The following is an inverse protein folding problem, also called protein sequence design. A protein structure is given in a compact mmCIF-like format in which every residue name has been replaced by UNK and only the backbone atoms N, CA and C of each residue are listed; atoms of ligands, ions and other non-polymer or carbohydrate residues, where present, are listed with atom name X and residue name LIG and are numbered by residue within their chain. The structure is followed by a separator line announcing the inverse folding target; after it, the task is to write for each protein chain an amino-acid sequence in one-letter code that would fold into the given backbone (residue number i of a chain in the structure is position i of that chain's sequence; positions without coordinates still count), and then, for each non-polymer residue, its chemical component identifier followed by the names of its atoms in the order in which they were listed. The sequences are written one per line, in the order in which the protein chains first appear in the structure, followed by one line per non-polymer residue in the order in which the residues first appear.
data_IF_834963256560
#
_entry.id   IF_834963256560
#
_cell.length_a   1.000
_cell.length_b   1.000
_cell.length_c   1.000
_cell.angle_alpha   90.00
_cell.angle_beta   90.00
_cell.angle_gamma   90.00
#
_symmetry.space_group_name_H-M   'P 1'
#
loop_
_entity.id
_entity.type
_entity.pdbx_description
1 polymer ?
#
# COMPACT_ATOMS: atom_id res chain seq x y z
N UNK A 1 -7.09 -4.44 -32.23
CA UNK A 1 -7.63 -4.86 -30.99
C UNK A 1 -6.42 -4.78 -29.59
N UNK A 2 -5.48 -3.82 -29.83
CA UNK A 2 -4.37 -4.11 -28.96
C UNK A 2 -4.13 -2.76 -28.03
N UNK A 3 -5.16 -1.78 -28.18
CA UNK A 3 -5.09 -0.47 -27.48
C UNK A 3 -5.67 -0.66 -26.12
N UNK A 4 -6.50 -1.94 -25.95
CA UNK A 4 -7.21 -2.31 -24.58
C UNK A 4 -6.16 -3.11 -23.67
N UNK A 5 -5.41 -3.60 -24.39
CA UNK A 5 -3.97 -4.50 -23.97
C UNK A 5 -3.19 -3.24 -22.96
N UNK A 6 -2.65 -2.20 -24.21
CA UNK A 6 -1.90 -1.55 -23.68
C UNK A 6 -2.12 -0.53 -22.35
N UNK A 7 -3.65 -0.30 -22.61
CA UNK A 7 -4.36 0.59 -21.34
C UNK A 7 -4.59 -0.26 -20.11
N UNK A 8 -4.56 -1.41 -20.14
CA UNK A 8 -4.18 -2.61 -18.94
C UNK A 8 -3.40 -2.43 -18.46
N UNK A 9 -1.97 -1.88 -19.12
CA UNK A 9 -0.03 -2.11 -18.18
C UNK A 9 -0.43 -0.95 -17.79
N UNK A 10 -1.18 -0.03 -18.77
CA UNK A 10 -0.82 1.47 -18.35
C UNK A 10 -1.40 1.61 -16.97
N UNK A 11 -3.03 1.31 -16.85
CA UNK A 11 -3.24 1.44 -15.45
C UNK A 11 -2.59 0.60 -14.55
N UNK A 12 -2.11 -0.40 -14.64
CA UNK A 12 -1.62 -1.51 -13.91
C UNK A 12 -0.06 -0.71 -13.21
N UNK A 13 0.59 0.24 -13.82
CA UNK A 13 1.85 0.74 -13.65
C UNK A 13 1.09 2.42 -12.92
N UNK A 14 0.33 2.64 -13.39
CA UNK A 14 0.04 3.86 -12.86
C UNK A 14 -0.95 3.95 -11.34
N UNK A 15 -1.70 2.71 -11.00
CA UNK A 15 -2.02 2.09 -9.57
C UNK A 15 -0.65 1.92 -8.79
N UNK A 16 0.47 1.26 -9.18
CA UNK A 16 1.65 1.01 -8.28
C UNK A 16 2.34 2.87 -8.06
N UNK A 17 2.44 3.65 -8.68
CA UNK A 17 2.70 5.02 -8.92
C UNK A 17 2.01 5.68 -7.93
N UNK A 18 0.11 5.27 -7.96
CA UNK A 18 -0.52 6.12 -7.20
C UNK A 18 -0.29 5.75 -5.53
N UNK A 19 -0.01 4.47 -5.70
CA UNK A 19 -0.08 3.57 -4.04
C UNK A 19 1.05 3.85 -3.29
N UNK A 20 2.18 4.41 -4.55
CA UNK A 20 3.76 4.43 -3.61
C UNK A 20 3.39 6.10 -3.23
N UNK A 21 2.75 7.00 -3.99
CA UNK A 21 2.62 8.13 -3.29
C UNK A 21 1.80 8.45 -2.40
N UNK A 22 0.36 7.79 -2.63
CA UNK A 22 -0.53 7.76 -1.23
C UNK A 22 0.05 7.13 0.28
N UNK A 23 0.96 6.68 0.02
CA UNK A 23 1.99 5.97 1.30
C UNK A 23 2.48 6.86 1.93
N UNK A 24 3.33 7.18 1.15
CA UNK A 24 4.33 8.40 1.42
C UNK A 24 3.38 9.55 2.13
N UNK A 25 2.49 10.05 1.44
CA UNK A 25 1.59 11.35 2.06
C UNK A 25 0.98 10.78 3.68
N UNK A 26 0.18 9.88 3.80
CA UNK A 26 -0.49 9.81 4.88
C UNK A 26 0.27 8.93 5.90
N UNK A 27 1.30 8.33 5.75
CA UNK A 27 2.34 7.80 6.61
C UNK A 27 3.93 8.86 6.82
N UNK A 28 4.46 9.56 6.02
CA UNK A 28 5.40 10.37 6.03
C UNK A 28 5.25 11.63 5.56
N UNK A 29 4.37 11.99 6.69
CA UNK A 29 4.39 14.01 6.55
C UNK A 29 5.90 14.66 6.64
N UNK A 30 6.32 14.42 4.99
CA UNK A 30 7.67 15.24 5.16
C UNK A 30 7.35 16.78 4.61
N UNK A 31 7.58 18.02 5.62
CA UNK A 31 7.82 19.48 5.06
C UNK A 31 8.21 19.94 3.57
N UNK A 32 9.34 19.24 3.00
CA UNK A 32 9.98 19.15 2.24
C UNK A 32 9.82 18.67 0.71
N UNK A 33 9.47 19.16 -0.43
CA UNK A 33 8.77 18.61 -1.73
C UNK A 33 10.15 17.72 -2.01
N UNK A 34 11.58 17.90 -1.77
CA UNK A 34 12.75 16.93 -2.22
C UNK A 34 12.50 15.53 -1.28
N UNK A 35 12.10 15.91 -0.08
CA UNK A 35 11.93 15.26 0.96
C UNK A 35 10.89 13.53 0.06
N UNK A 36 9.81 14.33 0.11
CA UNK A 36 8.90 13.48 -0.59
C UNK A 36 8.93 12.74 -2.01
N UNK A 37 9.99 13.78 -2.88
CA UNK A 37 10.08 12.63 -3.60
C UNK A 37 11.26 11.88 -3.83
N UNK A 38 12.08 12.06 -3.24
CA UNK A 38 12.99 10.96 -2.37
C UNK A 38 12.40 9.65 -1.96
N UNK A 39 11.51 10.02 -1.00
CA UNK A 39 10.75 8.77 -0.58
C UNK A 39 9.96 8.30 -1.14
N UNK A 40 9.20 8.67 -2.37
CA UNK A 40 8.29 8.37 -3.50
C UNK A 40 9.12 7.30 -4.22
N UNK A 41 10.10 7.21 -4.75
CA UNK A 41 10.66 6.95 -5.55
C UNK A 41 11.64 5.53 -4.43
N UNK A 42 11.60 6.00 -3.18
CA UNK A 42 12.57 4.87 -2.65
C UNK A 42 11.08 3.38 -2.58
N UNK A 43 9.92 3.75 -2.43
CA UNK A 43 8.80 2.67 -2.53
C UNK A 43 8.35 2.10 -3.85
N UNK A 44 8.71 2.90 -4.64
CA UNK A 44 8.69 2.67 -6.14
C UNK A 44 9.78 1.55 -6.54
N UNK A 45 10.94 1.61 -5.88
CA UNK A 45 11.59 0.28 -5.88
C UNK A 45 11.50 -0.83 -5.52
N UNK A 46 10.84 -0.41 -4.15
CA UNK A 46 10.68 -1.76 -3.29
C UNK A 46 9.60 -2.54 -3.79
N UNK A 47 9.01 -1.39 -4.17
CA UNK A 47 7.52 -2.31 -4.90
C UNK A 47 7.55 -3.02 -6.07
N UNK A 48 8.55 -2.47 -6.81
CA UNK A 48 9.69 -3.12 -8.22
C UNK A 48 9.92 -4.49 -7.14
N UNK A 49 10.90 -4.41 -6.74
CA UNK A 49 12.07 -5.50 -5.86
C UNK A 49 11.12 -6.98 -5.18
N UNK A 50 9.60 -6.22 -4.57
CA UNK A 50 9.05 -7.55 -4.13
C UNK A 50 8.21 -8.01 -5.59
N UNK A 51 7.85 -7.37 -5.88
CA UNK A 51 7.77 -8.61 -7.74
C UNK A 51 8.66 -8.98 -7.86
N UNK A 52 9.77 -9.06 -7.72
CA UNK A 52 10.99 -10.02 -8.05
C UNK A 52 11.69 -11.12 -6.98
N UNK A 53 11.37 -10.58 -5.99
CA UNK A 53 11.81 -11.45 -4.84
C UNK A 53 10.50 -12.52 -4.65
N UNK A 54 9.80 -12.47 -4.52
CA UNK A 54 8.04 -13.25 -3.85
C UNK A 54 7.69 -14.03 -5.00
N UNK A 55 7.77 -15.32 -4.47
CA UNK A 55 7.01 -16.41 -5.25
C UNK A 55 5.54 -15.77 -5.09
N UNK A 56 4.81 -16.25 -6.16
CA UNK A 56 3.13 -16.07 -6.18
C UNK A 56 2.27 -16.70 -5.50
N UNK A 57 1.71 -16.06 -4.10
CA UNK A 57 0.90 -16.48 -3.41
C UNK A 57 -0.19 -16.98 -4.55
N UNK A 58 -0.83 -17.67 -3.81
CA UNK A 58 -2.25 -18.25 -4.25
C UNK A 58 -3.36 -17.33 -3.19
N UNK A 59 -4.53 -17.29 -4.27
CA UNK A 59 -5.34 -15.89 -3.59
C UNK A 59 -6.27 -16.14 -2.01
N UNK A 60 -6.09 -17.96 -2.46
CA UNK A 60 -6.69 -18.20 -0.73
C UNK A 60 -6.07 -18.21 0.76
N UNK A 61 -4.72 -17.70 0.32
CA UNK A 61 -4.01 -17.80 1.24
C UNK A 61 -3.93 -16.61 1.75
N UNK A 62 -4.17 -15.74 0.59
CA UNK A 62 -3.79 -13.94 0.81
C UNK A 62 -4.88 -13.56 1.61
N UNK A 63 -6.17 -14.38 1.12
CA UNK A 63 -7.54 -13.90 1.53
C UNK A 63 -7.97 -14.53 2.72
N UNK A 64 -7.48 -15.32 3.60
CA UNK A 64 -7.27 -15.98 4.69
C UNK A 64 -6.10 -14.76 5.93
N UNK A 65 -5.37 -14.62 5.42
CA UNK A 65 -4.53 -13.96 5.59
C UNK A 65 -4.98 -12.31 6.36
N UNK A 66 -5.71 -11.68 5.37
CA UNK A 66 -6.43 -10.51 5.73
C UNK A 66 -7.50 -10.44 6.35
N UNK A 67 -8.81 -11.68 5.96
CA UNK A 67 -9.56 -11.93 6.94
C UNK A 67 -9.34 -12.27 8.20
N UNK A 68 -8.19 -12.91 8.83
CA UNK A 68 -7.99 -13.92 9.80
C UNK A 68 -7.49 -12.65 11.00
N UNK A 69 -6.55 -11.96 9.82
CA UNK A 69 -5.13 -11.42 10.79
C UNK A 69 -5.43 -10.03 10.76
N UNK A 70 -5.27 -9.14 9.70
CA UNK A 70 -5.46 -7.97 8.71
C UNK A 70 -6.49 -7.05 9.51
N UNK A 71 -7.87 -7.94 9.44
CA UNK A 71 -9.05 -7.27 9.65
C UNK A 71 -9.44 -7.23 11.36
N UNK A 72 -9.15 -8.17 11.96
CA UNK A 72 -9.70 -8.25 13.27
C UNK A 72 -8.47 -7.24 14.06
N UNK A 73 -6.87 -7.17 13.56
CA UNK A 73 -5.81 -6.04 13.98
C UNK A 73 -6.28 -4.40 13.86
N UNK A 74 -6.82 -4.83 12.42
CA UNK A 74 -7.34 -3.46 12.57
C UNK A 74 -8.59 -2.59 13.17
N UNK A 75 -9.56 -3.04 13.44
CA UNK A 75 -10.34 -3.32 14.11
C UNK A 75 -10.12 -2.97 15.59
N UNK A 76 -9.01 -3.82 16.40
CA UNK A 76 -8.72 -3.36 17.58
C UNK A 76 -8.36 -2.39 17.95
N UNK A 77 -7.06 -1.84 16.64
CA UNK A 77 -6.50 -0.88 16.97
C UNK A 77 -7.08 0.42 17.14
N UNK A 78 -8.41 0.38 15.91
CA UNK A 78 -9.16 1.30 16.18
C UNK A 78 -10.00 1.80 17.40
N UNK A 79 -10.67 0.51 18.05
CA UNK A 79 -11.32 0.63 19.14
C UNK A 79 -10.44 1.02 20.16
N UNK A 80 -8.93 0.31 20.43
CA UNK A 80 -8.22 0.97 21.25
C UNK A 80 -8.00 2.82 21.35
N UNK A 81 -7.77 3.33 19.93
CA UNK A 81 -7.69 4.68 19.65
C UNK A 81 -8.92 5.16 20.41
N UNK A 82 -10.22 4.52 20.34
CA UNK A 82 -11.28 5.44 20.67
C UNK A 82 -10.95 5.11 21.98
N UNK A 83 -11.55 4.45 22.88
CA UNK A 83 -11.43 4.20 24.07
C UNK A 83 -10.36 5.03 24.72
N UNK A 84 -9.37 5.04 24.44
CA UNK A 84 -8.20 6.10 25.02
C UNK A 84 -8.59 7.54 24.71
N UNK A 85 -8.91 7.69 23.45
CA UNK A 85 -9.99 8.98 23.27
C UNK A 85 -11.38 9.38 24.88
N UNK A 86 -11.64 8.68 24.65
CA UNK A 86 -12.90 8.50 25.87
C UNK A 86 -12.32 8.86 27.15
N UNK A 87 -11.26 8.15 27.39
CA UNK A 87 -10.30 8.40 28.79
C UNK A 87 -10.18 9.52 29.30
N UNK A 88 -9.20 9.84 28.42
CA UNK A 88 -8.64 11.29 28.37
C UNK A 88 -9.60 12.18 28.35
#
# INVERSE_FOLDING_TARGET
GGGLFVLLFLAEYSSILFMSLATVIWFFSSNSILSMIVMTNMFIIFFLVTRGVYPRFRYDLLMSVCWKNFLPFSLCLLLYYLCSLHFL
#
